data_IF_469360278923
#
_entry.id   IF_469360278923
#
_cell.length_a   1.000
_cell.length_b   1.000
_cell.length_c   1.000
_cell.angle_alpha   90.00
_cell.angle_beta   90.00
_cell.angle_gamma   90.00
#
_symmetry.space_group_name_H-M   'P 1'
#
loop_
_entity.id
_entity.type
_entity.pdbx_description
1 polymer ?
#
# COMPACT_ATOMS: atom_id res chain seq x y z
N UNK A 1 -14.75 46.26 -35.23
CA UNK A 1 -14.37 46.85 -33.81
C UNK A 1 -14.84 45.10 -33.05
N UNK A 2 -13.31 44.72 -32.85
CA UNK A 2 -12.80 43.21 -31.92
C UNK A 2 -12.73 43.61 -30.33
N UNK A 3 -13.56 43.64 -29.14
CA UNK A 3 -13.14 43.57 -28.32
C UNK A 3 -12.48 42.00 -28.14
N UNK A 4 -11.37 42.13 -27.37
CA UNK A 4 -10.70 41.42 -26.43
C UNK A 4 -10.79 41.12 -25.49
N UNK A 5 -11.68 39.61 -24.77
CA UNK A 5 -11.69 39.15 -24.07
C UNK A 5 -10.99 38.43 -22.89
N UNK A 6 -9.93 39.12 -22.07
CA UNK A 6 -9.36 38.71 -21.54
C UNK A 6 -8.98 37.49 -20.64
N UNK A 7 -9.01 36.31 -21.06
CA UNK A 7 -8.48 35.26 -19.77
C UNK A 7 -7.62 35.46 -18.85
N UNK A 8 -7.76 36.05 -18.03
CA UNK A 8 -6.93 36.00 -16.36
C UNK A 8 -7.25 35.25 -15.41
N UNK A 9 -6.88 34.43 -14.80
CA UNK A 9 -7.03 33.96 -13.66
C UNK A 9 -8.30 32.81 -13.29
N UNK A 10 -7.41 31.77 -13.24
CA UNK A 10 -7.81 30.54 -12.36
C UNK A 10 -6.44 30.02 -12.51
N UNK A 11 -5.17 29.90 -11.98
CA UNK A 11 -4.28 29.21 -11.33
C UNK A 11 -4.15 30.14 -9.93
N UNK A 12 -4.52 28.98 -9.02
CA UNK A 12 -3.80 28.94 -7.64
C UNK A 12 -4.82 28.71 -6.31
N UNK A 13 -5.26 27.61 -6.24
CA UNK A 13 -5.81 27.52 -5.08
C UNK A 13 -5.92 25.66 -4.87
N UNK A 14 -4.91 25.00 -5.10
CA UNK A 14 -4.54 24.01 -5.58
C UNK A 14 -3.41 22.80 -4.41
N UNK A 15 -2.65 23.86 -4.06
CA UNK A 15 -1.16 23.18 -2.97
C UNK A 15 -1.73 23.92 -1.83
N UNK A 16 -2.66 23.81 -1.04
CA UNK A 16 -2.90 24.09 0.52
C UNK A 16 -3.31 22.98 1.09
N UNK A 17 -3.57 22.22 0.35
CA UNK A 17 -4.79 20.84 1.30
C UNK A 17 -3.62 19.60 1.30
N UNK A 18 -2.64 19.43 0.62
CA UNK A 18 -1.90 18.29 0.62
C UNK A 18 -0.66 18.71 1.89
N UNK A 19 -0.59 19.99 2.68
CA UNK A 19 0.60 20.40 3.52
C UNK A 19 0.14 19.95 5.09
N UNK A 20 -1.20 20.01 5.05
CA UNK A 20 -1.76 20.08 6.40
C UNK A 20 -1.76 18.55 6.89
N UNK A 21 -1.68 17.70 6.22
CA UNK A 21 -1.31 15.89 6.50
C UNK A 21 -0.01 15.57 6.94
N UNK A 22 0.68 16.51 6.35
CA UNK A 22 2.34 16.31 6.48
C UNK A 22 3.04 16.74 8.05
N UNK A 23 2.38 17.96 8.61
CA UNK A 23 2.76 18.58 9.72
C UNK A 23 1.91 17.62 11.31
N UNK A 24 1.63 16.73 10.89
CA UNK A 24 0.94 16.15 12.50
C UNK A 24 1.31 14.88 12.60
N UNK A 25 2.54 14.47 11.88
CA UNK A 25 3.24 13.67 11.75
C UNK A 25 5.22 13.92 12.23
N UNK A 26 5.12 15.19 12.14
CA UNK A 26 7.04 15.99 12.13
C UNK A 26 6.71 16.48 13.89
N UNK A 27 5.50 15.98 15.09
CA UNK A 27 6.46 15.94 16.51
C UNK A 27 5.96 14.77 17.36
N UNK A 28 7.08 14.35 16.92
CA UNK A 28 7.63 13.78 18.20
C UNK A 28 9.14 13.38 18.11
N UNK A 29 10.25 14.12 18.18
CA UNK A 29 11.39 13.69 17.96
C UNK A 29 12.04 12.27 18.48
N UNK A 30 12.06 11.33 18.03
CA UNK A 30 12.67 10.29 18.39
C UNK A 30 12.93 9.86 16.78
N UNK A 31 14.10 8.96 16.69
CA UNK A 31 14.55 8.58 15.62
C UNK A 31 14.13 7.11 15.57
N UNK A 32 12.74 7.48 14.32
CA UNK A 32 12.04 6.22 14.49
C UNK A 32 12.93 5.22 14.54
N UNK A 33 13.22 4.62 15.04
CA UNK A 33 13.04 2.86 15.26
C UNK A 33 12.77 1.74 14.55
N UNK A 34 12.89 1.62 13.37
CA UNK A 34 12.23 0.69 12.47
C UNK A 34 12.05 -0.76 13.45
N UNK A 35 10.71 -0.71 13.03
CA UNK A 35 10.20 -2.03 14.03
C UNK A 35 10.98 -3.20 13.23
N UNK A 36 10.96 -3.68 14.78
CA UNK A 36 11.89 -5.22 15.03
C UNK A 36 11.28 -6.38 14.38
N UNK A 37 11.77 -7.39 13.72
CA UNK A 37 11.38 -8.63 13.03
C UNK A 37 10.41 -9.11 13.83
N UNK A 38 10.14 -9.32 15.48
CA UNK A 38 9.44 -9.61 16.21
C UNK A 38 7.72 -8.59 16.56
N UNK A 39 8.36 -7.82 16.52
CA UNK A 39 7.30 -6.21 16.37
C UNK A 39 6.72 -6.68 14.64
N UNK A 40 6.79 -6.78 14.34
CA UNK A 40 6.13 -6.76 12.80
C UNK A 40 5.43 -8.53 12.89
N UNK A 41 6.21 -9.34 13.04
CA UNK A 41 5.43 -10.58 13.22
C UNK A 41 4.19 -10.60 14.13
N UNK A 42 4.31 -9.93 15.26
CA UNK A 42 3.51 -10.32 15.91
C UNK A 42 1.90 -9.03 14.99
N UNK A 43 2.18 -8.02 14.75
CA UNK A 43 1.51 -7.16 14.16
C UNK A 43 0.63 -7.45 12.85
N UNK A 44 1.67 -8.07 11.91
CA UNK A 44 1.03 -8.45 10.52
C UNK A 44 -0.37 -9.49 10.22
N UNK A 45 -0.10 -10.25 11.00
CA UNK A 45 -1.35 -11.87 10.95
C UNK A 45 -2.94 -11.21 11.23
N UNK A 46 -3.61 -11.00 10.29
CA UNK A 46 -4.97 -10.29 9.79
C UNK A 46 -4.94 -9.78 8.69
N UNK A 47 -6.15 -8.81 8.21
CA UNK A 47 -6.62 -8.84 7.01
C UNK A 47 -6.26 -7.39 6.90
N UNK A 48 -5.84 -6.96 5.47
CA UNK A 48 -5.59 -5.94 5.28
C UNK A 48 -6.15 -5.06 3.63
N UNK A 49 -5.94 -3.93 3.09
CA UNK A 49 -6.68 -3.49 2.34
C UNK A 49 -5.91 -2.68 1.47
N UNK A 50 -5.70 -2.27 0.61
CA UNK A 50 -4.93 -1.00 0.00
C UNK A 50 -5.76 -0.50 -1.15
N UNK A 51 -5.45 0.46 -1.41
CA UNK A 51 -6.12 0.92 -2.59
C UNK A 51 -4.40 1.32 -3.41
N UNK A 52 -4.33 0.47 -4.94
CA UNK A 52 -3.24 0.87 -5.57
C UNK A 52 -3.70 1.03 -6.93
N UNK A 53 -2.56 1.50 -7.79
CA UNK A 53 -2.65 1.48 -9.10
C UNK A 53 -1.82 0.17 -10.11
N UNK A 54 -2.45 -0.27 -10.78
CA UNK A 54 -2.09 -1.61 -11.63
C UNK A 54 -2.14 -1.58 -13.00
N UNK A 55 -1.10 -1.28 -13.68
CA UNK A 55 -1.28 -1.24 -15.13
C UNK A 55 -2.08 0.61 -15.50
N UNK A 56 -2.01 1.21 -14.72
CA UNK A 56 -3.12 2.47 -14.95
C UNK A 56 -4.42 2.40 -14.41
N UNK A 57 -4.88 1.14 -13.91
CA UNK A 57 -6.01 0.94 -12.94
C UNK A 57 -6.41 0.70 -12.05
N UNK A 58 -7.23 1.21 -11.34
CA UNK A 58 -7.70 1.56 -9.97
C UNK A 58 -7.77 0.26 -9.53
N UNK A 59 -6.90 -0.54 -8.29
CA UNK A 59 -6.81 -1.78 -7.77
C UNK A 59 -6.89 -1.85 -6.39
N UNK A 60 -8.08 -2.55 -6.50
CA UNK A 60 -8.26 -2.84 -4.54
C UNK A 60 -7.51 -4.07 -4.71
N UNK A 61 -6.48 -4.30 -3.31
CA UNK A 61 -5.94 -5.51 -2.77
C UNK A 61 -6.73 -5.40 -1.59
N UNK A 62 -6.57 -6.74 -1.59
CA UNK A 62 -7.04 -7.13 0.29
C UNK A 62 -6.15 -8.77 0.13
N UNK A 63 -5.71 -8.83 1.49
CA UNK A 63 -4.32 -9.39 1.76
C UNK A 63 -5.26 -10.20 3.03
N UNK A 64 -5.46 -11.25 3.73
CA UNK A 64 -5.28 -12.49 5.29
C UNK A 64 -3.62 -12.74 5.01
N UNK A 65 -2.85 -11.91 5.95
CA UNK A 65 -1.73 -12.76 6.72
C UNK A 65 -2.19 -13.95 7.74
N UNK A 66 -2.24 -15.38 7.89
CA UNK A 66 -2.22 -15.81 8.97
C UNK A 66 -0.43 -16.66 9.75
N UNK A 67 -0.95 -16.66 10.96
CA UNK A 67 0.06 -16.80 12.14
C UNK A 67 1.11 -18.43 11.61
N UNK A 68 1.03 -19.23 10.64
CA UNK A 68 1.23 -19.89 10.48
C UNK A 68 2.25 -19.76 9.39
N UNK A 69 2.32 -18.34 8.83
CA UNK A 69 3.27 -17.95 7.42
C UNK A 69 2.66 -18.20 6.54
N UNK A 70 1.40 -18.59 5.87
CA UNK A 70 0.68 -18.53 4.91
C UNK A 70 -0.15 -17.14 4.65
N UNK A 71 -0.68 -16.84 2.98
CA UNK A 71 -1.28 -15.66 2.89
C UNK A 71 -1.94 -16.06 2.06
N UNK A 72 -3.47 -15.45 2.02
CA UNK A 72 -4.52 -15.35 0.97
C UNK A 72 -4.53 -14.18 0.70
N UNK A 73 -4.99 -13.54 -0.98
CA UNK A 73 -4.95 -12.50 -1.34
C UNK A 73 -6.20 -12.24 -2.47
N UNK A 74 -6.62 -10.81 -2.52
CA UNK A 74 -7.45 -11.07 -3.81
C UNK A 74 -6.86 -9.69 -4.42
N UNK A 75 -6.95 -9.02 -5.78
CA UNK A 75 -6.69 -8.44 -6.34
C UNK A 75 -7.97 -7.98 -7.28
N UNK A 76 -8.78 -6.43 -7.10
CA UNK A 76 -9.89 -6.15 -7.60
C UNK A 76 -9.62 -5.26 -8.74
N UNK A 77 -9.07 -5.45 -10.07
CA UNK A 77 -9.24 -4.63 -11.26
C UNK A 77 -10.16 -3.81 -11.95
N UNK A 78 -11.03 -2.89 -11.74
CA UNK A 78 -11.94 -2.32 -12.41
C UNK A 78 -11.74 -1.41 -13.03
N UNK A 79 -12.15 -2.32 -14.83
CA UNK A 79 -11.80 -1.49 -16.13
C UNK A 79 -12.99 -1.02 -17.05
N UNK A 80 -13.37 0.00 -16.80
CA UNK A 80 -15.18 0.53 -17.55
C UNK A 80 -16.01 -0.34 -16.50
N UNK A 81 -16.74 -1.21 -17.11
CA UNK A 81 -17.89 -1.88 -17.15
C UNK A 81 -17.45 -3.52 -16.33
N UNK A 82 -16.65 -3.91 -16.78
CA UNK A 82 -15.59 -5.21 -16.16
C UNK A 82 -14.71 -5.32 -14.66
N UNK A 83 -14.83 -5.78 -13.79
CA UNK A 83 -14.47 -5.75 -13.20
C UNK A 83 -13.44 -7.92 -12.82
N UNK A 84 -12.49 -7.63 -12.89
CA UNK A 84 -11.48 -8.48 -12.58
C UNK A 84 -11.36 -8.91 -11.10
N UNK A 85 -11.82 -10.03 -10.72
CA UNK A 85 -10.90 -10.47 -9.55
C UNK A 85 -9.69 -11.18 -9.61
N UNK A 86 -8.78 -11.43 -9.26
CA UNK A 86 -7.69 -12.20 -9.24
C UNK A 86 -7.60 -12.75 -7.82
N UNK A 87 -7.44 -14.14 -7.51
CA UNK A 87 -7.09 -14.89 -6.30
C UNK A 87 -5.74 -15.19 -5.89
N UNK A 88 -4.97 -14.94 -5.23
CA UNK A 88 -3.21 -15.35 -4.90
C UNK A 88 -3.26 -16.11 -3.22
N UNK A 89 -2.42 -16.63 -3.41
CA UNK A 89 -2.43 -17.52 -2.34
C UNK A 89 -0.56 -17.60 -1.95
N UNK A 90 -0.19 -17.91 -0.95
CA UNK A 90 1.49 -17.65 -0.61
C UNK A 90 1.78 -18.54 0.71
N UNK A 91 2.99 -17.83 0.76
CA UNK A 91 3.70 -17.86 2.40
C UNK A 91 4.32 -16.58 2.75
N UNK A 92 4.29 -16.08 4.14
CA UNK A 92 5.38 -14.67 4.21
C UNK A 92 6.12 -15.08 5.23
N UNK A 93 7.46 -14.02 5.62
CA UNK A 93 8.31 -14.25 6.52
C UNK A 93 8.60 -12.95 6.57
N UNK A 94 9.01 -12.29 7.30
CA UNK A 94 10.27 -11.59 8.14
C UNK A 94 11.38 -11.78 8.19
N UNK A 95 12.03 -11.24 7.37
CA UNK A 95 13.96 -11.21 8.08
C UNK A 95 14.50 -9.83 7.89
N UNK A 96 15.04 -8.99 8.95
CA UNK A 96 15.94 -7.86 8.94
C UNK A 96 14.94 -6.68 8.39
N UNK A 97 13.46 -6.45 8.76
CA UNK A 97 12.52 -5.63 8.78
C UNK A 97 11.95 -5.76 7.25
N UNK A 98 12.36 -6.84 6.54
CA UNK A 98 11.42 -7.03 5.47
C UNK A 98 10.93 -8.01 5.28
N UNK A 99 9.49 -8.05 4.87
CA UNK A 99 8.49 -9.07 4.59
C UNK A 99 8.84 -9.30 2.90
N UNK A 100 8.49 -10.47 3.26
CA UNK A 100 9.38 -11.33 1.84
C UNK A 100 8.00 -12.41 1.66
N UNK A 101 7.26 -12.46 0.61
CA UNK A 101 6.13 -13.47 0.16
C UNK A 101 6.94 -13.97 -0.69
N UNK A 102 5.78 -14.98 -1.24
CA UNK A 102 5.91 -15.81 -1.46
C UNK A 102 4.59 -16.33 -2.53
N UNK A 103 4.45 -15.69 -3.54
CA UNK A 103 2.94 -16.09 -4.20
C UNK A 103 2.87 -17.32 -5.16
N UNK A 104 2.02 -17.82 -5.08
CA UNK A 104 1.86 -18.86 -5.59
C UNK A 104 0.20 -18.66 -6.74
N UNK A 105 0.26 -18.42 -7.81
CA UNK A 105 -1.04 -18.55 -8.58
C UNK A 105 -1.61 -19.49 -9.70
N UNK A 106 -2.68 -20.03 -10.09
CA UNK A 106 -3.08 -21.57 -10.76
C UNK A 106 -2.31 -20.67 -12.12
N UNK A 107 -1.73 -21.35 -12.88
CA UNK A 107 -1.16 -20.99 -14.22
C UNK A 107 -0.28 -20.04 -14.29
N UNK A 108 0.10 -19.53 -13.19
CA UNK A 108 2.00 -18.61 -13.03
C UNK A 108 2.38 -18.72 -12.78
N UNK A 109 3.77 -18.56 -13.14
CA UNK A 109 4.95 -19.09 -12.16
C UNK A 109 5.08 -18.25 -10.80
N UNK A 110 5.23 -18.82 -10.07
CA UNK A 110 5.72 -18.55 -8.86
C UNK A 110 6.47 -16.82 -8.40
N UNK A 111 5.90 -15.76 -7.44
CA UNK A 111 6.41 -14.68 -7.48
C UNK A 111 7.07 -14.59 -6.06
N UNK A 112 8.32 -13.41 -6.41
CA UNK A 112 8.72 -13.19 -4.83
C UNK A 112 8.69 -11.71 -4.55
N UNK A 113 7.76 -11.42 -3.76
CA UNK A 113 7.80 -9.90 -3.58
C UNK A 113 8.53 -9.81 -2.31
N UNK A 114 9.49 -8.64 -1.86
CA UNK A 114 9.88 -8.05 -0.42
C UNK A 114 9.62 -6.49 -0.39
N UNK A 115 9.28 -6.55 0.50
CA UNK A 115 8.86 -5.23 0.79
C UNK A 115 9.39 -4.68 1.93
N UNK A 116 10.07 -3.26 2.12
CA UNK A 116 10.71 -3.05 3.96
C UNK A 116 9.10 -2.82 4.35
N UNK A 117 9.39 -3.07 5.89
CA UNK A 117 8.68 -2.36 6.66
C UNK A 117 8.67 -1.22 8.00
N UNK A 118 7.91 0.09 6.93
CA UNK A 118 8.28 1.18 7.53
C UNK A 118 7.52 1.31 9.06
N UNK A 119 6.49 0.75 9.44
CA UNK A 119 5.54 0.92 9.84
C UNK A 119 4.46 0.13 9.84
N UNK A 120 4.11 -0.63 11.07
CA UNK A 120 3.24 -1.31 11.68
C UNK A 120 2.74 -1.09 13.11
N UNK A 121 1.15 -1.52 12.73
CA UNK A 121 0.13 -1.19 14.02
C UNK A 121 -0.97 -1.79 13.87
N UNK A 122 -1.65 -1.98 14.95
CA UNK A 122 -2.99 -2.39 14.84
C UNK A 122 -4.27 -2.01 13.91
N UNK A 123 -4.00 -0.91 12.80
CA UNK A 123 -5.06 -0.52 12.20
C UNK A 123 -3.95 -0.05 10.56
N UNK A 124 -2.64 0.07 10.55
CA UNK A 124 -2.15 0.75 9.31
C UNK A 124 -0.74 -0.56 9.13
N UNK A 125 -0.12 -1.02 8.13
CA UNK A 125 1.02 -1.24 7.71
C UNK A 125 1.45 -0.65 6.44
N UNK A 126 2.65 0.13 6.85
CA UNK A 126 3.18 0.89 5.72
C UNK A 126 4.67 0.17 4.89
N UNK A 127 4.62 -0.11 3.52
CA UNK A 127 5.71 -0.80 3.18
C UNK A 127 6.26 -0.13 2.33
N UNK A 128 7.59 -0.47 1.90
CA UNK A 128 8.33 0.60 1.12
C UNK A 128 8.82 -0.77 0.34
N UNK A 129 8.50 -1.04 -1.21
CA UNK A 129 8.75 -1.81 -2.65
C UNK A 129 10.69 -1.01 -2.79
N UNK A 130 11.06 -2.10 -3.29
CA UNK A 130 12.62 -2.11 -3.88
C UNK A 130 12.85 -1.01 -4.74
N UNK A 131 11.50 -0.10 -5.77
CA UNK A 131 11.64 1.56 -6.47
C UNK A 131 11.80 2.49 -5.58
N UNK A 132 11.09 2.22 -4.25
CA UNK A 132 11.33 3.60 -3.16
C UNK A 132 9.51 4.08 -2.68
N UNK A 133 8.74 2.91 -4.00
CA UNK A 133 7.09 3.67 -3.60
C UNK A 133 6.86 2.72 -2.54
N UNK A 134 5.94 3.66 -1.48
CA UNK A 134 5.31 3.54 -0.64
C UNK A 134 3.72 2.76 -1.02
N UNK A 135 3.54 1.34 -0.20
CA UNK A 135 2.38 0.68 -0.19
C UNK A 135 1.60 1.03 1.24
N UNK A 136 0.74 1.79 1.43
CA UNK A 136 -0.45 1.53 2.86
C UNK A 136 -1.78 0.72 2.94
N UNK A 137 -1.08 -0.03 3.97
CA UNK A 137 -2.44 -1.05 3.82
C UNK A 137 -3.29 -0.85 5.17
N UNK A 138 -4.49 -0.80 5.39
CA UNK A 138 -5.39 -0.79 6.35
C UNK A 138 -5.82 -1.50 6.72
N UNK A 139 -5.88 -2.10 8.25
CA UNK A 139 -6.73 -3.22 8.93
C UNK A 139 -8.43 -3.08 8.34
N UNK A 140 -8.54 -4.40 7.56
CA UNK A 140 -10.09 -4.01 7.57
C UNK A 140 -10.52 -4.90 8.67
N UNK A 141 -12.10 -3.80 8.63
CA UNK A 141 -12.79 -3.99 9.80
C UNK A 141 -13.33 -5.18 9.69
#
# INVERSE_FOLDING_TARGET
>A
MLRSISFLAVKAVLPFIFALIFALVAAEGSASDKPSDETIRSQIPGAWISQETLDGQPTTFAVEYRSDGTFGASARVTKGRYSIKLVLTGTWRVHNGILISHTQATGAPPRVAAYEVIAVNESMLVLRDRDGSIVVKRRAK
#
